data_IF_714523663942
#
_entry.id   IF_714523663942
#
_cell.length_a   1.000
_cell.length_b   1.000
_cell.length_c   1.000
_cell.angle_alpha   90.00
_cell.angle_beta   90.00
_cell.angle_gamma   90.00
#
_symmetry.space_group_name_H-M   'P 1'
#
loop_
_entity.id
_entity.type
_entity.pdbx_description
1 polymer ?
#
# COMPACT_ATOMS: atom_id res chain seq x y z
N UNK A 1 27.95 28.25 -5.47
CA UNK A 1 26.95 26.98 -4.53
C UNK A 1 28.19 25.86 -5.20
N UNK A 2 28.49 25.92 -6.36
CA UNK A 2 29.62 24.13 -6.77
C UNK A 2 30.63 24.67 -5.64
N UNK A 3 31.45 25.69 -5.53
CA UNK A 3 32.60 26.49 -4.79
C UNK A 3 32.63 25.54 -3.21
N UNK A 4 31.41 25.87 -2.48
CA UNK A 4 30.90 25.21 -1.47
C UNK A 4 31.15 23.44 -1.26
N UNK A 5 30.54 22.88 -2.70
CA UNK A 5 30.77 21.85 -2.40
C UNK A 5 32.06 20.91 -2.72
N UNK A 6 32.37 21.52 -3.65
CA UNK A 6 33.91 20.57 -4.06
C UNK A 6 34.91 21.10 -3.22
N UNK A 7 34.48 22.19 -2.20
CA UNK A 7 35.53 22.44 -0.77
C UNK A 7 35.51 20.76 0.04
N UNK A 8 33.72 21.01 0.32
CA UNK A 8 33.56 19.73 1.47
C UNK A 8 33.76 18.53 0.95
N UNK A 9 34.20 18.19 -0.53
CA UNK A 9 34.29 16.75 -1.13
C UNK A 9 36.09 17.40 -0.95
N UNK A 10 37.21 18.09 -1.18
CA UNK A 10 38.04 17.78 -1.43
C UNK A 10 38.59 17.44 0.16
N UNK A 11 38.17 17.81 1.27
CA UNK A 11 38.38 17.49 2.67
C UNK A 11 37.87 16.25 2.91
N UNK A 12 37.00 15.80 1.97
CA UNK A 12 37.08 13.94 2.18
C UNK A 12 37.85 13.21 1.82
N UNK A 13 38.28 13.69 0.83
CA UNK A 13 39.14 13.14 0.28
C UNK A 13 40.47 12.93 1.21
N UNK A 14 40.81 13.92 1.36
CA UNK A 14 41.72 14.49 2.17
C UNK A 14 41.69 14.23 3.44
N UNK A 15 41.19 13.25 4.19
CA UNK A 15 40.58 12.37 5.46
C UNK A 15 40.42 13.80 6.85
N UNK A 16 40.23 14.58 6.38
CA UNK A 16 40.39 15.69 7.25
C UNK A 16 38.91 15.85 7.69
N UNK A 17 38.13 15.26 6.81
CA UNK A 17 36.47 15.11 7.84
C UNK A 17 36.51 13.83 7.16
N UNK A 18 36.21 12.97 8.53
CA UNK A 18 35.32 11.46 8.29
C UNK A 18 34.20 10.75 7.27
N UNK A 19 34.98 10.18 6.81
CA UNK A 19 33.89 9.19 5.42
C UNK A 19 33.02 8.42 6.37
N UNK A 20 32.11 9.81 6.91
CA UNK A 20 31.04 8.85 7.84
C UNK A 20 30.46 8.11 6.84
N UNK A 21 30.65 6.74 6.49
CA UNK A 21 29.65 5.56 6.25
C UNK A 21 28.49 5.52 6.60
N UNK A 22 27.98 6.19 5.74
CA UNK A 22 26.19 5.94 5.55
C UNK A 22 25.83 5.35 6.11
N UNK A 23 25.15 4.60 6.91
CA UNK A 23 24.48 3.54 7.40
C UNK A 23 23.63 3.27 6.19
N UNK A 24 23.43 2.67 5.52
CA UNK A 24 22.73 2.99 4.03
C UNK A 24 21.15 2.50 3.75
N UNK A 25 20.72 3.14 5.02
CA UNK A 25 19.45 2.92 5.19
C UNK A 25 18.90 4.38 5.36
N UNK A 26 18.38 5.22 5.33
CA UNK A 26 18.01 6.43 5.60
C UNK A 26 16.52 5.98 5.47
N UNK A 27 15.85 5.39 5.96
CA UNK A 27 14.19 4.74 5.73
C UNK A 27 13.29 6.29 5.93
N UNK A 28 12.71 6.59 5.26
CA UNK A 28 11.80 7.76 5.16
C UNK A 28 10.68 7.86 6.45
N UNK A 29 10.06 9.13 7.02
CA UNK A 29 9.14 8.95 7.76
C UNK A 29 8.37 8.15 7.88
N UNK A 30 7.75 7.98 6.50
CA UNK A 30 6.47 6.95 6.49
C UNK A 30 6.97 5.27 6.87
N UNK A 31 8.37 5.04 5.86
CA UNK A 31 8.63 3.51 6.76
C UNK A 31 9.00 3.52 7.98
N UNK A 32 9.37 4.47 8.87
CA UNK A 32 10.22 4.72 10.10
C UNK A 32 8.27 4.10 10.96
N UNK A 33 7.35 4.90 11.10
CA UNK A 33 6.27 4.87 10.93
C UNK A 33 5.64 3.82 11.04
N UNK A 34 5.37 3.18 9.87
CA UNK A 34 5.17 1.50 9.86
C UNK A 34 5.98 0.72 10.30
N UNK A 35 7.49 0.89 10.61
CA UNK A 35 8.33 0.00 11.34
C UNK A 35 7.73 0.07 12.57
N UNK A 36 7.57 1.22 13.47
CA UNK A 36 7.15 1.43 14.82
C UNK A 36 5.60 0.90 15.13
N UNK A 37 4.64 1.26 13.82
CA UNK A 37 3.20 0.37 13.93
C UNK A 37 3.59 -1.77 13.63
N UNK A 38 4.81 -1.91 13.12
CA UNK A 38 5.00 -3.21 13.73
C UNK A 38 5.33 -3.87 14.33
N UNK A 39 5.89 -3.03 15.61
CA UNK A 39 6.37 -3.50 17.07
C UNK A 39 5.25 -3.54 17.57
N UNK A 40 3.71 -3.55 17.81
CA UNK A 40 2.80 -4.50 18.12
C UNK A 40 2.17 -5.88 18.13
N UNK A 41 2.32 -6.23 16.60
CA UNK A 41 1.64 -6.86 15.61
C UNK A 41 2.96 -8.08 16.27
N UNK A 42 4.62 -7.59 16.02
CA UNK A 42 5.23 -8.28 16.47
C UNK A 42 5.39 -8.84 17.79
N UNK A 43 5.15 -7.71 19.10
CA UNK A 43 4.69 -8.41 20.28
C UNK A 43 3.74 -9.31 20.59
N UNK A 44 2.24 -9.35 19.92
CA UNK A 44 1.18 -10.11 19.99
C UNK A 44 1.68 -11.38 19.71
N UNK A 45 2.19 -11.92 18.32
CA UNK A 45 2.28 -13.04 17.87
C UNK A 45 3.33 -13.70 18.94
N UNK A 46 4.92 -13.03 18.94
CA UNK A 46 6.17 -12.98 19.99
C UNK A 46 5.24 -13.47 21.44
N UNK A 47 4.35 -12.87 22.03
CA UNK A 47 3.58 -13.22 23.28
C UNK A 47 2.93 -14.16 23.30
N UNK A 48 2.40 -14.91 21.78
CA UNK A 48 1.82 -16.21 21.94
C UNK A 48 2.55 -17.65 21.87
N UNK A 49 3.90 -17.28 21.12
CA UNK A 49 4.53 -18.05 20.88
C UNK A 49 5.76 -18.18 22.21
N UNK A 50 5.40 -16.95 23.13
CA UNK A 50 6.32 -16.79 24.26
C UNK A 50 8.08 -16.75 24.05
N UNK A 51 8.17 -15.28 24.95
CA UNK A 51 9.40 -14.63 25.08
C UNK A 51 10.23 -15.44 25.87
N UNK A 52 10.03 -16.98 26.30
CA UNK A 52 10.69 -17.59 27.01
C UNK A 52 11.75 -17.98 26.33
N UNK A 53 12.40 -18.32 24.62
CA UNK A 53 12.91 -18.89 23.77
C UNK A 53 13.69 -17.72 23.42
N UNK A 54 15.16 -17.58 23.70
CA UNK A 54 15.30 -16.54 21.89
C UNK A 54 15.02 -16.61 20.53
N UNK A 55 14.75 -15.77 19.84
CA UNK A 55 14.64 -15.66 18.87
C UNK A 55 15.49 -16.81 17.45
N UNK A 56 16.76 -17.04 18.10
CA UNK A 56 17.57 -18.22 17.54
C UNK A 56 16.87 -19.65 17.66
N UNK A 57 16.50 -19.84 18.70
CA UNK A 57 15.91 -21.20 19.10
C UNK A 57 14.09 -21.18 18.48
N UNK A 58 13.62 -20.56 17.35
CA UNK A 58 12.35 -20.78 16.85
C UNK A 58 12.61 -21.55 16.01
N UNK A 59 11.49 -22.19 15.75
CA UNK A 59 11.23 -23.70 14.37
C UNK A 59 10.97 -22.48 13.35
N UNK A 60 10.91 -22.69 12.16
CA UNK A 60 10.90 -21.92 11.10
C UNK A 60 9.51 -21.82 11.09
N UNK A 61 8.55 -22.61 11.20
CA UNK A 61 7.13 -22.34 11.56
C UNK A 61 6.62 -20.70 12.09
N UNK A 62 7.35 -21.17 13.77
CA UNK A 62 7.37 -19.68 14.62
C UNK A 62 7.86 -18.46 13.71
N UNK A 63 9.20 -18.72 13.44
CA UNK A 63 9.89 -17.46 12.53
C UNK A 63 9.08 -17.04 11.92
N UNK A 64 8.93 -17.89 10.69
CA UNK A 64 7.69 -17.51 9.35
C UNK A 64 6.50 -17.03 10.04
N UNK A 65 5.83 -17.22 11.11
CA UNK A 65 4.46 -16.05 11.85
C UNK A 65 4.78 -15.30 11.96
N UNK A 66 5.71 -14.78 13.16
CA UNK A 66 6.45 -13.43 13.45
C UNK A 66 6.60 -12.29 12.51
N UNK A 67 6.97 -13.16 10.88
CA UNK A 67 7.62 -12.35 9.68
C UNK A 67 6.38 -12.05 8.94
N UNK A 68 5.34 -12.87 8.92
CA UNK A 68 4.65 -12.37 8.40
C UNK A 68 3.40 -11.89 8.87
N UNK A 69 3.63 -11.77 10.27
CA UNK A 69 2.81 -10.48 11.34
C UNK A 69 3.29 -8.95 11.13
N UNK A 70 4.37 -8.93 10.99
CA UNK A 70 5.30 -8.16 10.63
C UNK A 70 5.09 -7.27 9.20
N UNK A 71 5.55 -8.39 8.19
CA UNK A 71 5.06 -7.91 6.74
C UNK A 71 3.78 -7.20 6.57
N UNK A 72 2.82 -7.97 7.10
CA UNK A 72 1.31 -7.78 6.65
C UNK A 72 0.78 -6.80 7.31
N UNK A 73 1.36 -6.41 8.76
CA UNK A 73 1.07 -4.92 9.50
C UNK A 73 2.25 -4.02 8.91
N UNK A 74 3.03 -4.13 8.14
CA UNK A 74 3.80 -3.24 7.36
C UNK A 74 3.11 -2.52 6.05
N UNK A 75 2.53 -3.48 5.04
CA UNK A 75 1.68 -3.35 3.78
C UNK A 75 0.79 -2.72 4.32
N UNK A 76 -0.05 -3.13 5.19
CA UNK A 76 -1.17 -1.89 5.83
C UNK A 76 -0.98 -0.92 5.73
N UNK A 77 -0.17 -0.66 7.05
CA UNK A 77 0.37 0.41 7.18
C UNK A 77 1.25 1.24 6.14
N UNK A 78 1.32 1.08 5.20
CA UNK A 78 1.91 1.48 3.48
C UNK A 78 0.38 1.62 2.82
N UNK A 79 -0.20 0.71 2.45
CA UNK A 79 -1.76 1.04 2.19
C UNK A 79 -2.68 2.18 2.81
N UNK A 80 -2.93 2.13 3.98
CA UNK A 80 -3.38 3.65 4.73
C UNK A 80 -2.45 4.77 4.75
N UNK A 81 -1.70 4.56 4.57
CA UNK A 81 -0.99 5.69 4.47
C UNK A 81 -0.72 6.22 3.00
N UNK A 82 -0.16 5.51 1.64
CA UNK A 82 -0.84 5.96 0.56
C UNK A 82 -2.14 6.54 0.48
N UNK A 83 -3.43 5.73 0.89
CA UNK A 83 -5.22 6.18 0.50
C UNK A 83 -4.66 7.78 1.37
N UNK A 84 -4.15 7.79 2.63
CA UNK A 84 -4.72 9.31 3.12
C UNK A 84 -3.63 10.23 2.35
N UNK A 85 -3.16 9.71 1.66
CA UNK A 85 -2.37 10.64 0.87
C UNK A 85 -2.61 11.06 -0.51
N UNK A 86 -3.24 9.88 -1.25
CA UNK A 86 -3.36 9.57 -2.55
C UNK A 86 -4.36 11.31 -3.17
N UNK A 87 -4.59 11.94 -2.37
CA UNK A 87 -5.42 12.91 -2.61
C UNK A 87 -4.65 14.65 -2.17
N UNK A 88 -4.03 15.06 -2.98
CA UNK A 88 -3.96 16.57 -2.40
C UNK A 88 -5.20 17.31 -1.61
N UNK A 89 -4.46 17.84 -0.83
CA UNK A 89 -5.74 19.16 -0.15
C UNK A 89 -6.06 19.80 -0.90
N UNK A 90 -7.69 20.14 -1.67
CA UNK A 90 -7.81 20.78 -2.62
C UNK A 90 -9.11 21.50 -1.50
N UNK A 91 -8.88 23.01 -1.75
CA UNK A 91 -9.40 24.03 -1.24
C UNK A 91 -11.25 23.81 -1.29
N UNK A 92 -11.98 23.44 -0.47
CA UNK A 92 -13.22 23.26 -0.91
C UNK A 92 -13.92 22.12 -1.01
N UNK A 93 -12.90 20.81 -1.09
CA UNK A 93 -13.51 19.30 -0.83
C UNK A 93 -12.95 18.63 0.95
N UNK A 94 -14.11 18.17 1.88
CA UNK A 94 -13.53 18.06 3.07
C UNK A 94 -13.19 16.83 2.48
N UNK A 95 -13.96 15.64 2.03
CA UNK A 95 -13.26 14.34 1.32
C UNK A 95 -12.96 14.53 0.30
N UNK A 96 -11.89 13.30 0.16
CA UNK A 96 -11.60 12.90 -1.16
C UNK A 96 -12.36 11.99 -1.98
N UNK A 97 -12.28 12.23 -3.10
CA UNK A 97 -13.66 11.68 -4.34
C UNK A 97 -12.50 10.63 -5.06
N UNK A 98 -13.28 9.24 -4.41
CA UNK A 98 -12.14 8.36 -4.67
C UNK A 98 -12.86 7.79 -6.25
N UNK A 99 -13.76 8.14 -6.68
CA UNK A 99 -14.16 8.11 -8.11
C UNK A 99 -14.70 8.94 -8.57
N UNK A 100 -14.48 10.14 -9.19
CA UNK A 100 -14.84 11.31 -9.63
C UNK A 100 -16.01 11.34 -11.09
N UNK A 101 -15.87 9.99 -11.31
CA UNK A 101 -16.68 9.72 -12.74
C UNK A 101 -18.03 8.62 -12.19
N UNK A 102 -17.93 8.01 -11.28
CA UNK A 102 -19.08 7.49 -10.47
C UNK A 102 -20.63 7.53 -10.87
N UNK A 103 -20.88 8.59 -10.90
CA UNK A 103 -22.05 9.25 -11.31
C UNK A 103 -22.32 9.25 -12.79
N UNK A 104 -21.43 9.13 -13.86
CA UNK A 104 -21.29 8.94 -15.21
C UNK A 104 -22.23 7.65 -15.68
N UNK A 105 -23.10 7.74 -16.07
CA UNK A 105 -23.97 7.16 -16.74
C UNK A 105 -23.58 6.80 -18.07
N UNK A 106 -23.40 4.93 -18.21
CA UNK A 106 -22.40 4.94 -19.33
C UNK A 106 -23.08 5.56 -20.68
N UNK A 107 -23.91 6.52 -20.96
CA UNK A 107 -23.92 7.26 -22.29
C UNK A 107 -22.84 7.53 -22.95
N UNK A 108 -21.88 7.14 -23.50
CA UNK A 108 -20.66 7.03 -24.13
C UNK A 108 -21.27 6.97 -25.50
N UNK A 109 -21.20 8.83 -26.07
CA UNK A 109 -21.43 8.93 -27.74
C UNK A 109 -20.99 7.96 -28.62
N UNK A 110 -20.21 6.88 -28.25
CA UNK A 110 -19.43 5.69 -28.97
C UNK A 110 -19.64 4.73 -28.73
N UNK A 111 -20.76 3.98 -27.99
CA UNK A 111 -21.24 2.41 -27.57
C UNK A 111 -21.76 2.74 -28.35
N UNK A 112 -22.21 1.55 -29.77
CA UNK A 112 -23.15 0.91 -29.68
C UNK A 112 -24.47 0.39 -29.00
N UNK A 113 -25.54 0.32 -29.13
CA UNK A 113 -26.41 0.07 -27.90
C UNK A 113 -26.52 -1.39 -27.96
N UNK A 114 -26.31 -1.99 -27.08
CA UNK A 114 -26.33 -3.27 -27.06
C UNK A 114 -27.40 -4.07 -26.93
N UNK A 115 -28.08 -4.84 -28.34
CA UNK A 115 -29.04 -5.29 -29.07
C UNK A 115 -29.84 -5.66 -27.75
N UNK A 116 -30.55 -5.60 -26.86
CA UNK A 116 -32.03 -6.52 -26.21
C UNK A 116 -32.48 -8.07 -26.32
N UNK A 117 -31.31 -8.50 -26.23
CA UNK A 117 -30.88 -10.25 -26.31
C UNK A 117 -31.60 -10.80 -24.94
N UNK A 118 -32.91 -10.15 -24.83
CA UNK A 118 -33.89 -11.08 -24.11
C UNK A 118 -35.25 -10.84 -24.03
N UNK A 119 -36.04 -11.20 -25.09
CA UNK A 119 -37.69 -11.16 -24.77
C UNK A 119 -37.97 -11.98 -26.15
N UNK A 120 -37.63 -12.79 -26.45
CA UNK A 120 -38.25 -13.55 -27.54
C UNK A 120 -38.39 -15.61 -27.15
N UNK A 121 -38.39 -15.64 -25.94
CA UNK A 121 -38.87 -17.41 -25.72
C UNK A 121 -39.56 -17.23 -24.46
N UNK A 122 -40.52 -17.04 -24.74
CA UNK A 122 -41.98 -17.47 -24.28
C UNK A 122 -43.32 -17.02 -25.09
N UNK A 123 -43.72 -18.40 -26.15
CA UNK A 123 -44.92 -18.15 -26.58
C UNK A 123 -45.29 -18.94 -27.46
N UNK A 124 -45.16 -20.17 -26.91
CA UNK A 124 -45.66 -21.30 -27.84
C UNK A 124 -46.97 -21.21 -28.07
N UNK A 125 -47.55 -21.32 -29.62
CA UNK A 125 -49.15 -21.34 -29.61
C UNK A 125 -49.71 -22.61 -29.33
N UNK A 126 -50.74 -22.50 -28.33
CA UNK A 126 -51.92 -23.47 -28.16
C UNK A 126 -53.20 -23.75 -28.87
N UNK A 127 -53.15 -24.66 -29.61
CA UNK A 127 -54.53 -24.91 -30.20
C UNK A 127 -55.97 -24.42 -29.51
N UNK A 128 -56.20 -23.67 -30.94
CA UNK A 128 -58.32 -23.73 -30.88
C UNK A 128 -58.46 -23.36 -32.00
N UNK A 129 -59.25 -24.61 -32.90
CA UNK A 129 -60.09 -24.60 -33.23
C UNK A 129 -61.32 -23.72 -33.63
N UNK A 130 -61.58 -23.95 -35.63
CA UNK A 130 -62.93 -24.38 -35.92
C UNK A 130 -62.83 -24.78 -37.01
#
# INVERSE_FOLDING_TARGET
MFHALYGQWLRVQEGRTPKTEVAMIDPSDVELAAMKKCLKAFGEVAGEIGFAKPLGDYSEAEALQVIDAIVTCYTEAMVEHHEATKYPPVRGLKDPVSDPFADLEDDLPWEEPKAQAQTARTAAPKEARR
#
